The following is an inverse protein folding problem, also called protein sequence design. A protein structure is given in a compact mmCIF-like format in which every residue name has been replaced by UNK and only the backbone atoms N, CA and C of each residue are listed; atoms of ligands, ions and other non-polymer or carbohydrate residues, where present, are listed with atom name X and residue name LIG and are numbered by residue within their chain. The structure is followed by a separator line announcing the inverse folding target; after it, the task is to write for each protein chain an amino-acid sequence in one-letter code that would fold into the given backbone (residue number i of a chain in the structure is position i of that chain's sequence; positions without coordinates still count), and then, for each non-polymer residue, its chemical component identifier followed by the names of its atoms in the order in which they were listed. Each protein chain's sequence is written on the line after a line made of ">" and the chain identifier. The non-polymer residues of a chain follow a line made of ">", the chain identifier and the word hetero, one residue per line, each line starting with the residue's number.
data_IF_343341391916
#
_entry.id   IF_343341391916
#
_cell.length_a   1.000
_cell.length_b   1.000
_cell.length_c   1.000
_cell.angle_alpha   90.00
_cell.angle_beta   90.00
_cell.angle_gamma   90.00
#
_symmetry.space_group_name_H-M   'P 1'
#
loop_
_entity.id
_entity.type
_entity.pdbx_description
1 polymer ?
#
# COMPACT_ATOMS: atom_id res chain seq x y z
N UNK A 1 -24.05 -5.01 4.49
CA UNK A 1 -23.09 -3.88 3.42
C UNK A 1 -21.96 -5.06 3.01
N UNK A 2 -21.42 -5.18 1.97
CA UNK A 2 -20.40 -5.91 1.71
C UNK A 2 -18.89 -5.14 1.69
N UNK A 3 -18.62 -5.82 2.47
CA UNK A 3 -17.04 -5.94 3.08
C UNK A 3 -16.19 -4.59 2.96
N UNK A 4 -15.60 -4.41 4.28
CA UNK A 4 -14.50 -4.14 3.42
C UNK A 4 -14.10 -3.94 2.87
N UNK A 5 -12.90 -2.76 2.78
CA UNK A 5 -11.51 -3.52 1.37
C UNK A 5 -10.94 -4.42 1.83
N UNK A 6 -10.97 -4.63 3.09
CA UNK A 6 -9.95 -5.71 3.33
C UNK A 6 -10.14 -7.23 2.52
N UNK A 7 -11.69 -7.37 3.12
CA UNK A 7 -12.51 -8.10 3.05
C UNK A 7 -12.70 -8.57 1.20
N UNK A 8 -12.80 -7.81 0.69
CA UNK A 8 -13.30 -7.50 -1.07
C UNK A 8 -11.52 -8.43 -1.31
N UNK A 9 -10.73 -7.59 -0.65
CA UNK A 9 -9.11 -8.19 -1.16
C UNK A 9 -8.31 -9.30 -0.73
N UNK A 10 -9.07 -10.16 0.67
CA UNK A 10 -8.96 -11.40 0.63
C UNK A 10 -9.43 -12.75 0.25
N UNK A 11 -10.42 -12.23 -0.52
CA UNK A 11 -11.59 -13.21 -1.24
C UNK A 11 -10.54 -12.95 -2.77
N UNK A 12 -10.38 -11.94 -3.42
CA UNK A 12 -9.64 -12.02 -4.69
C UNK A 12 -8.05 -12.88 -4.42
N UNK A 13 -7.52 -12.50 -3.68
CA UNK A 13 -6.14 -13.52 -3.19
C UNK A 13 -6.46 -14.70 -3.36
N UNK A 14 -7.62 -14.86 -2.27
CA UNK A 14 -7.70 -16.62 -2.39
C UNK A 14 -8.46 -17.07 -3.79
N UNK A 15 -8.84 -15.86 -4.40
CA UNK A 15 -9.50 -16.88 -5.80
C UNK A 15 -8.26 -16.44 -7.04
N UNK A 16 -7.25 -16.00 -6.47
CA UNK A 16 -5.70 -16.08 -7.49
C UNK A 16 -6.23 -14.59 -8.68
N UNK A 17 -7.22 -13.67 -8.54
CA UNK A 17 -7.67 -12.93 -9.48
C UNK A 17 -6.62 -12.07 -9.92
N UNK A 18 -6.04 -12.19 -10.56
CA UNK A 18 -4.31 -11.18 -11.10
C UNK A 18 -4.75 -9.63 -11.22
N UNK A 19 -6.14 -9.33 -11.36
CA UNK A 19 -6.39 -7.72 -11.76
C UNK A 19 -6.06 -7.18 -9.98
N UNK A 20 -5.66 -8.37 -9.18
CA UNK A 20 -5.21 -7.70 -8.11
C UNK A 20 -3.71 -7.50 -7.58
N UNK A 21 -3.41 -6.40 -7.16
CA UNK A 21 -1.37 -6.14 -8.03
C UNK A 21 -1.38 -7.02 -6.36
N UNK A 22 -1.76 -7.31 -5.28
CA UNK A 22 -1.24 -8.38 -4.17
C UNK A 22 -1.32 -9.69 -4.50
N UNK A 23 -2.50 -10.34 -5.08
CA UNK A 23 -2.99 -11.15 -5.68
C UNK A 23 -2.09 -12.16 -7.16
N UNK A 24 -1.34 -10.90 -7.87
CA UNK A 24 -0.26 -10.99 -8.96
C UNK A 24 1.15 -11.55 -8.13
N UNK A 25 1.20 -10.23 -7.06
CA UNK A 25 2.75 -10.82 -5.85
C UNK A 25 2.67 -11.79 -5.31
N UNK A 26 1.63 -12.67 -5.07
CA UNK A 26 1.74 -14.01 -3.99
C UNK A 26 2.11 -14.95 -5.08
N UNK A 27 1.43 -14.94 -6.55
CA UNK A 27 1.40 -16.01 -7.21
C UNK A 27 2.91 -15.95 -7.82
N UNK A 28 3.37 -14.40 -8.34
CA UNK A 28 5.01 -14.39 -8.63
C UNK A 28 5.73 -15.03 -7.39
N UNK A 29 5.61 -14.37 -6.33
CA UNK A 29 6.76 -14.39 -5.30
C UNK A 29 6.40 -15.64 -4.47
N UNK A 30 5.52 -15.99 -4.16
CA UNK A 30 4.88 -17.32 -3.29
C UNK A 30 5.07 -17.04 -1.48
N UNK A 31 4.54 -15.28 -1.58
CA UNK A 31 4.67 -14.96 -0.42
C UNK A 31 2.97 -14.48 -0.27
N UNK A 32 3.12 -15.52 0.95
CA UNK A 32 1.57 -14.98 2.05
C UNK A 32 1.46 -14.18 2.70
N UNK A 33 -0.07 -13.05 2.50
CA UNK A 33 -0.02 -11.91 3.00
C UNK A 33 -1.11 -11.75 3.93
N UNK A 34 -0.22 -11.30 5.77
CA UNK A 34 -1.18 -11.56 6.99
C UNK A 34 -2.18 -10.49 7.16
N UNK A 35 -3.01 -10.37 6.66
CA UNK A 35 -4.40 -9.94 6.34
C UNK A 35 -4.86 -9.62 7.95
N UNK A 36 -4.66 -10.35 8.85
CA UNK A 36 -5.06 -10.68 9.74
C UNK A 36 -3.89 -9.82 11.23
N UNK A 37 -2.63 -9.85 10.87
CA UNK A 37 -1.66 -8.82 11.46
C UNK A 37 -1.90 -7.61 10.86
N UNK A 38 -2.71 -7.40 9.66
CA UNK A 38 -2.44 -6.06 9.07
C UNK A 38 -3.45 -5.26 9.41
N UNK A 39 -2.56 -3.64 10.39
CA UNK A 39 -3.30 -2.35 10.92
C UNK A 39 -3.72 -1.42 9.50
N UNK A 40 -4.79 -0.34 9.75
CA UNK A 40 -5.11 0.75 9.32
C UNK A 40 -4.29 1.74 9.70
N UNK A 41 -2.86 2.01 8.82
CA UNK A 41 -2.30 3.46 9.16
C UNK A 41 -3.23 5.22 9.21
N UNK A 42 -3.88 4.80 8.00
CA UNK A 42 -4.52 6.18 7.85
C UNK A 42 -5.96 6.25 6.70
N UNK A 43 -6.76 6.92 7.18
CA UNK A 43 -7.85 6.87 5.91
C UNK A 43 -7.52 8.30 4.86
N UNK A 44 -8.08 7.97 3.78
CA UNK A 44 -8.06 9.21 2.57
C UNK A 44 -9.27 8.92 2.01
N UNK A 45 -9.37 10.52 2.09
CA UNK A 45 -10.44 10.85 0.84
C UNK A 45 -10.46 11.05 -0.50
N UNK A 46 -9.32 10.91 -0.94
CA UNK A 46 -9.18 11.10 -2.46
C UNK A 46 -7.83 10.21 -2.79
N UNK A 47 -8.24 10.23 -3.81
CA UNK A 47 -6.68 9.48 -4.38
C UNK A 47 -5.56 9.99 -4.07
N UNK A 48 -5.47 11.10 -4.19
CA UNK A 48 -4.15 11.94 -3.92
C UNK A 48 -3.47 11.72 -2.36
N UNK A 49 -4.22 11.82 -1.61
CA UNK A 49 -4.14 11.60 -0.04
C UNK A 49 -3.82 10.22 -0.02
N UNK A 50 -4.79 9.14 -0.67
CA UNK A 50 -4.29 7.93 -0.70
C UNK A 50 -2.68 7.80 -1.02
N UNK A 51 -2.43 8.08 -2.00
CA UNK A 51 -1.28 8.01 -2.79
C UNK A 51 -0.22 8.63 -1.83
N UNK A 52 -0.14 9.60 -1.64
CA UNK A 52 0.40 10.83 -0.40
C UNK A 52 0.62 9.76 0.68
N UNK A 53 -0.18 9.03 1.28
CA UNK A 53 0.07 8.09 3.05
C UNK A 53 0.58 7.29 2.26
N UNK A 54 0.38 6.42 1.17
CA UNK A 54 1.00 4.85 0.46
C UNK A 54 2.29 4.98 0.45
N UNK A 55 2.93 6.40 -0.31
CA UNK A 55 4.17 6.42 -0.49
C UNK A 55 4.86 6.57 0.78
N UNK A 56 4.56 8.17 1.30
CA UNK A 56 5.12 8.21 3.09
C UNK A 56 5.39 6.82 3.43
N UNK A 57 4.45 6.03 3.69
CA UNK A 57 4.65 4.37 4.29
C UNK A 57 5.44 3.67 3.77
N UNK A 58 5.60 3.43 2.35
CA UNK A 58 6.07 2.34 1.60
C UNK A 58 7.75 2.42 1.59
N UNK A 59 8.27 1.39 1.70
CA UNK A 59 9.73 1.29 1.75
C UNK A 59 10.49 0.58 0.18
N UNK A 60 11.41 0.40 0.58
CA UNK A 60 12.23 -0.28 -1.00
C UNK A 60 11.41 -1.75 -0.67
N UNK A 61 11.24 -2.48 -0.40
CA UNK A 61 10.06 -3.94 -0.12
C UNK A 61 8.94 -3.65 -0.43
N UNK A 62 8.25 -2.46 -0.31
CA UNK A 62 7.03 -2.46 -0.36
C UNK A 62 6.66 -3.07 -1.62
N UNK A 63 5.60 -3.50 -1.80
CA UNK A 63 4.44 -4.07 -3.33
C UNK A 63 4.46 -2.34 -3.85
N UNK A 64 3.96 -1.70 -2.97
CA UNK A 64 3.69 -0.22 -3.34
C UNK A 64 4.53 0.78 -4.17
N UNK A 65 5.74 -0.02 -3.84
CA UNK A 65 7.25 0.94 -4.27
C UNK A 65 7.15 1.98 -5.54
N UNK A 66 6.02 1.44 -6.48
CA UNK A 66 5.97 2.12 -8.14
C UNK A 66 4.43 3.01 -7.98
N UNK A 67 4.08 3.62 -6.60
CA UNK A 67 3.43 4.88 -7.00
C UNK A 67 3.82 5.68 -7.88
N UNK A 68 2.96 5.87 -9.09
CA UNK A 68 3.45 7.51 -9.91
C UNK A 68 3.04 8.47 -9.35
N UNK A 69 3.79 9.13 -8.46
CA UNK A 69 3.37 10.16 -7.91
C UNK A 69 4.64 11.06 -8.88
N UNK A 70 3.65 12.49 -8.55
CA UNK A 70 4.01 13.31 -9.46
C UNK A 70 6.12 14.05 -8.46
N UNK A 71 6.93 14.30 -9.28
CA UNK A 71 8.25 14.64 -8.28
C UNK A 71 7.95 15.49 -7.14
N UNK A 72 7.27 16.26 -7.92
CA UNK A 72 6.93 17.49 -5.89
C UNK A 72 6.71 16.30 -5.12
N UNK A 73 5.75 15.84 -5.01
CA UNK A 73 5.17 14.52 -3.89
C UNK A 73 6.14 13.54 -3.30
N UNK A 74 6.79 13.39 -4.51
CA UNK A 74 8.22 12.60 -3.83
C UNK A 74 8.86 12.86 -3.24
N UNK A 75 9.56 14.43 -3.45
CA UNK A 75 10.49 15.44 -2.68
C UNK A 75 9.85 15.50 -1.22
N UNK A 76 8.58 16.27 -1.62
CA UNK A 76 7.92 15.89 0.11
C UNK A 76 7.70 15.27 1.01
N UNK A 77 7.82 13.77 0.01
CA UNK A 77 7.51 12.82 1.30
C UNK A 77 9.16 12.29 1.85
N UNK A 78 10.27 12.53 0.72
CA UNK A 78 11.76 12.47 1.44
C UNK A 78 11.86 13.25 2.42
N UNK A 79 11.34 14.40 2.35
CA UNK A 79 12.03 15.53 3.28
C UNK A 79 11.23 14.89 5.13
N UNK A 80 9.58 14.81 4.36
CA UNK A 80 8.77 14.27 5.83
C UNK A 80 9.77 13.33 6.33
N UNK A 81 10.16 12.48 5.68
CA UNK A 81 10.76 11.08 6.16
C UNK A 81 12.17 11.44 7.04
N UNK A 82 12.45 12.20 6.29
CA UNK A 82 14.11 12.78 6.67
C UNK A 82 14.38 13.81 8.10
N UNK A 83 13.05 14.21 8.48
CA UNK A 83 12.77 15.27 9.25
C UNK A 83 12.29 14.69 10.86
N UNK A 84 12.08 13.17 10.71
CA UNK A 84 11.62 12.18 11.58
C UNK A 84 12.83 11.37 12.64
N UNK A 85 14.13 12.09 11.85
CA UNK A 85 15.40 11.19 12.30
C UNK A 85 15.95 12.34 13.62
N UNK A 86 15.32 13.29 13.86
CA UNK A 86 15.94 13.51 15.71
C UNK A 86 15.13 13.44 16.46
N UNK A 87 15.90 12.36 17.19
CA UNK A 87 15.59 11.88 18.61
C UNK A 87 17.15 11.92 19.14
#
# INVERSE_FOLDING_TARGET
>A
MPGSRIHKHSLAVRRGDGLLQVAAHTYETGHEFNFAATKIIAHARCKTNRELIEARASDEYSVTRFINLAPAYKALCSHLRAGATTV
#
